data_IF_572506017949
#
_entry.id   IF_572506017949
#
_cell.length_a   1.000
_cell.length_b   1.000
_cell.length_c   1.000
_cell.angle_alpha   90.00
_cell.angle_beta   90.00
_cell.angle_gamma   90.00
#
_symmetry.space_group_name_H-M   'P 1'
#
loop_
_entity.id
_entity.type
_entity.pdbx_description
1 polymer ?
#
# COMPACT_ATOMS: atom_id res chain seq x y z
N UNK A 1 -10.17 -21.28 3.48
CA UNK A 1 -9.26 -22.12 3.14
C UNK A 1 -9.21 -23.34 4.44
N UNK A 2 -9.50 -24.30 3.62
CA UNK A 2 -9.75 -25.30 5.09
C UNK A 2 -8.28 -25.23 6.00
N UNK A 3 -8.10 -25.97 6.91
CA UNK A 3 -6.40 -26.06 7.64
C UNK A 3 -5.80 -27.26 6.97
N UNK A 4 -6.59 -28.30 6.55
CA UNK A 4 -5.91 -29.65 5.60
C UNK A 4 -5.21 -28.57 4.75
N UNK A 5 -5.80 -28.12 3.84
CA UNK A 5 -5.42 -27.16 2.36
C UNK A 5 -4.15 -26.07 2.50
N UNK A 6 -4.06 -25.64 3.99
CA UNK A 6 -2.78 -24.91 4.70
C UNK A 6 -1.83 -25.75 4.83
N UNK A 7 -1.88 -27.27 4.96
CA UNK A 7 -0.46 -27.98 5.87
C UNK A 7 0.09 -28.25 3.95
N UNK A 8 -0.56 -28.84 3.06
CA UNK A 8 -0.27 -28.83 2.24
C UNK A 8 0.07 -28.57 1.55
N UNK A 9 -0.23 -27.27 1.35
CA UNK A 9 0.19 -25.94 0.61
C UNK A 9 1.66 -25.94 1.39
N UNK A 10 2.02 -25.65 2.65
CA UNK A 10 3.29 -25.82 3.20
C UNK A 10 3.63 -26.75 3.10
N UNK A 11 3.88 -27.82 2.94
CA UNK A 11 4.63 -29.27 2.53
C UNK A 11 5.01 -28.66 1.22
N UNK A 12 4.64 -28.52 0.67
CA UNK A 12 4.31 -28.06 -1.31
C UNK A 12 5.46 -26.71 -1.25
N UNK A 13 5.34 -25.87 -0.88
CA UNK A 13 5.87 -25.13 -0.77
C UNK A 13 7.36 -25.06 -0.10
N UNK A 14 7.64 -25.63 0.72
CA UNK A 14 8.71 -26.43 1.37
C UNK A 14 9.81 -27.21 0.26
N UNK A 15 9.04 -27.75 -0.76
CA UNK A 15 9.76 -28.52 -1.90
C UNK A 15 10.29 -27.41 -2.80
N UNK A 16 9.11 -26.44 -3.56
CA UNK A 16 9.48 -25.57 -4.46
C UNK A 16 9.98 -24.45 -3.77
N UNK A 17 10.62 -24.23 -2.70
CA UNK A 17 10.97 -22.49 -2.31
C UNK A 17 12.23 -22.47 -3.21
N UNK A 18 13.02 -23.82 -3.40
CA UNK A 18 14.09 -23.58 -4.14
C UNK A 18 13.97 -23.36 -5.73
N UNK A 19 12.82 -23.60 -6.13
CA UNK A 19 12.67 -23.17 -7.57
C UNK A 19 12.24 -21.42 -7.47
N UNK A 20 12.59 -20.56 -8.71
CA UNK A 20 12.14 -19.28 -8.91
C UNK A 20 11.03 -19.09 -9.15
N UNK A 21 9.92 -18.93 -8.13
CA UNK A 21 8.96 -18.14 -8.39
C UNK A 21 8.88 -16.69 -9.42
N UNK A 22 7.92 -16.40 -10.48
CA UNK A 22 7.81 -15.50 -11.11
C UNK A 22 7.67 -13.78 -10.38
N UNK A 23 9.03 -13.32 -10.66
CA UNK A 23 8.45 -12.44 -10.10
C UNK A 23 7.79 -10.87 -9.97
N UNK A 24 7.04 -10.67 -9.01
CA UNK A 24 5.81 -9.49 -8.89
C UNK A 24 6.36 -8.30 -8.82
N UNK A 25 7.31 -7.83 -7.69
CA UNK A 25 8.15 -6.77 -7.93
C UNK A 25 9.38 -7.21 -6.85
N UNK A 26 9.84 -6.63 -6.75
CA UNK A 26 11.65 -6.26 -6.12
C UNK A 26 11.75 -4.35 -5.47
N UNK A 27 11.35 -4.72 -4.00
CA UNK A 27 11.34 -3.65 -3.15
C UNK A 27 12.43 -3.72 -2.28
N UNK A 28 12.87 -2.16 -1.84
CA UNK A 28 14.32 -2.39 -0.89
C UNK A 28 14.47 -3.47 -0.05
N UNK A 29 13.66 -3.86 0.39
CA UNK A 29 13.81 -5.30 1.79
C UNK A 29 12.90 -5.83 1.72
N UNK A 30 11.83 -6.54 0.63
CA UNK A 30 11.47 -7.55 0.24
C UNK A 30 11.22 -7.79 -1.09
N UNK A 31 11.26 -8.81 -1.26
CA UNK A 31 10.97 -9.36 -3.12
C UNK A 31 8.93 -10.04 -2.95
N UNK A 32 8.44 -9.97 -3.71
CA UNK A 32 7.26 -10.65 -4.23
C UNK A 32 7.05 -11.69 -5.80
N UNK A 33 6.99 -12.91 -5.18
CA UNK A 33 6.85 -13.64 -6.13
C UNK A 33 5.91 -14.20 -6.45
N UNK A 34 5.12 -14.59 -8.03
CA UNK A 34 3.96 -15.51 -8.23
C UNK A 34 4.60 -17.31 -8.05
N UNK A 35 3.53 -17.97 -7.31
CA UNK A 35 3.75 -18.92 -7.27
C UNK A 35 2.86 -19.69 -7.85
N UNK A 36 2.43 -20.89 -9.03
CA UNK A 36 1.93 -21.23 -9.32
C UNK A 36 1.45 -22.90 -8.92
N UNK A 37 0.60 -23.17 -7.73
CA UNK A 37 0.73 -24.32 -7.13
C UNK A 37 -0.43 -25.12 -7.32
N UNK A 38 -0.60 -26.53 -7.01
CA UNK A 38 -1.91 -26.97 -7.57
C UNK A 38 -2.97 -26.75 -6.45
N UNK A 39 -3.06 -26.02 -5.93
CA UNK A 39 -3.86 -25.17 -4.54
C UNK A 39 -3.84 -23.66 -4.90
N UNK A 40 -3.52 -23.32 -6.39
CA UNK A 40 -4.25 -22.09 -6.76
C UNK A 40 -2.88 -21.01 -6.56
N UNK A 41 -2.75 -20.17 -7.14
CA UNK A 41 -1.95 -19.14 -7.71
C UNK A 41 -2.32 -18.04 -6.31
N UNK A 42 -0.74 -18.27 -5.66
CA UNK A 42 -0.35 -17.24 -4.79
C UNK A 42 1.08 -16.71 -4.85
N UNK A 43 0.74 -15.04 -4.31
CA UNK A 43 2.08 -14.06 -4.31
C UNK A 43 2.38 -14.69 -2.94
N UNK A 44 3.97 -14.67 -2.94
CA UNK A 44 4.99 -14.75 -1.60
C UNK A 44 5.37 -13.77 -1.05
N UNK A 45 5.91 -12.84 -0.11
CA UNK A 45 6.66 -11.75 0.11
C UNK A 45 7.77 -12.31 0.93
N UNK A 46 8.60 -12.34 0.48
CA UNK A 46 10.17 -12.76 1.42
C UNK A 46 10.78 -11.88 1.65
N UNK A 47 11.05 -11.40 2.64
CA UNK A 47 12.18 -10.55 3.19
C UNK A 47 13.34 -10.63 2.99
N UNK A 48 14.05 -10.32 2.47
CA UNK A 48 15.76 -10.19 2.06
C UNK A 48 16.58 -9.11 3.20
N UNK A 49 17.91 -9.67 2.75
CA UNK A 49 19.18 -8.72 3.90
C UNK A 49 19.79 -9.35 4.68
N UNK A 50 20.98 -9.15 5.07
CA UNK A 50 21.70 -9.89 5.67
C UNK A 50 21.89 -9.73 7.54
N UNK A 51 22.47 -10.60 7.86
CA UNK A 51 22.12 -11.41 9.11
C UNK A 51 21.90 -10.56 10.26
N UNK A 52 22.73 -9.36 10.61
CA UNK A 52 22.20 -8.84 11.63
C UNK A 52 20.55 -7.87 11.48
N UNK A 53 20.47 -7.76 10.61
CA UNK A 53 19.13 -7.27 10.42
C UNK A 53 17.73 -8.25 10.54
N UNK A 54 18.20 -9.55 10.62
CA UNK A 54 17.20 -10.75 9.97
C UNK A 54 16.23 -10.74 11.60
N UNK A 55 16.19 -10.73 12.33
CA UNK A 55 15.32 -10.33 13.55
C UNK A 55 15.06 -9.10 13.48
N UNK A 56 14.59 -8.20 13.32
CA UNK A 56 13.61 -6.92 12.86
C UNK A 56 13.32 -7.59 11.76
N UNK A 57 13.73 -7.97 10.31
CA UNK A 57 12.59 -8.15 9.27
C UNK A 57 11.42 -9.36 9.55
N UNK A 58 12.00 -10.09 10.46
CA UNK A 58 10.91 -11.06 10.97
C UNK A 58 10.21 -10.71 11.82
N UNK A 59 10.39 -9.49 12.37
CA UNK A 59 9.84 -8.77 13.16
C UNK A 59 8.60 -7.97 12.32
N UNK A 60 8.73 -7.08 11.04
CA UNK A 60 8.14 -6.95 10.27
C UNK A 60 6.89 -7.83 9.65
N UNK A 61 7.16 -8.81 9.04
CA UNK A 61 6.85 -9.56 8.31
C UNK A 61 5.70 -10.31 9.30
N UNK A 62 6.04 -10.42 10.55
CA UNK A 62 4.87 -10.86 11.36
C UNK A 62 4.36 -9.75 11.81
N UNK A 63 4.54 -8.36 12.24
CA UNK A 63 3.39 -7.65 12.04
C UNK A 63 2.54 -7.03 11.11
N UNK A 64 3.33 -7.07 9.86
CA UNK A 64 2.24 -7.10 8.45
C UNK A 64 1.05 -8.70 8.64
N UNK A 65 1.86 -9.82 9.23
CA UNK A 65 0.59 -10.93 9.11
C UNK A 65 -0.37 -10.72 10.31
N UNK A 66 0.12 -9.93 11.18
CA UNK A 66 -0.86 -9.62 12.31
C UNK A 66 -1.92 -8.48 11.89
N UNK A 67 -1.74 -7.46 10.89
CA UNK A 67 -2.15 -6.62 10.10
C UNK A 67 -3.60 -7.40 9.33
N UNK A 68 -3.14 -8.01 8.94
CA UNK A 68 -4.16 -8.60 7.74
C UNK A 68 -4.99 -9.28 8.12
N UNK A 69 -4.62 -9.57 9.88
CA UNK A 69 -5.90 -10.53 10.85
C UNK A 69 -7.01 -9.83 11.17
N UNK A 70 -6.53 -8.49 11.00
CA UNK A 70 -7.86 -7.58 11.27
C UNK A 70 -8.53 -6.90 10.21
N UNK A 71 -7.80 -7.26 8.62
CA UNK A 71 -8.67 -7.32 7.59
C UNK A 71 -9.30 -8.37 6.79
N UNK A 72 -9.69 -9.25 7.87
CA UNK A 72 -10.24 -10.47 6.85
C UNK A 72 -11.18 -10.10 6.37
N UNK A 73 -11.97 -10.22 5.14
CA UNK A 73 -13.16 -10.15 4.71
C UNK A 73 -13.33 -8.63 4.08
N UNK A 74 -12.58 -7.71 4.11
CA UNK A 74 -12.80 -6.42 3.75
C UNK A 74 -12.92 -6.48 2.48
N UNK A 75 -13.53 -6.39 1.36
CA UNK A 75 -13.29 -6.05 -0.05
C UNK A 75 -12.35 -5.02 -0.48
N UNK A 76 -11.58 -5.70 -1.53
CA UNK A 76 -10.43 -4.60 -2.20
C UNK A 76 -8.72 -4.66 -1.03
N UNK A 77 -9.01 -5.65 -0.17
CA UNK A 77 -7.34 -6.09 0.26
C UNK A 77 -7.50 -7.83 0.20
N UNK A 78 -6.53 -7.82 -0.62
CA UNK A 78 -5.81 -9.29 -0.40
C UNK A 78 -6.02 -9.99 0.95
N UNK A 79 -6.83 -11.47 0.54
CA UNK A 79 -6.70 -12.37 1.25
C UNK A 79 -5.37 -13.10 1.95
N UNK A 80 -4.75 -12.99 3.21
CA UNK A 80 -4.16 -13.67 3.54
C UNK A 80 -4.31 -15.03 4.02
N UNK A 81 -3.52 -15.61 3.13
CA UNK A 81 -3.40 -17.48 3.10
C UNK A 81 -2.68 -18.08 4.24
N UNK A 82 -1.55 -17.00 4.84
CA UNK A 82 -1.19 -17.47 6.08
C UNK A 82 1.00 -17.13 6.15
N UNK A 83 0.92 -17.33 7.31
CA UNK A 83 2.27 -17.02 7.59
C UNK A 83 3.26 -18.43 7.90
N UNK A 84 4.26 -18.50 6.77
CA UNK A 84 5.15 -20.19 7.13
C UNK A 84 6.54 -19.54 7.42
N UNK A 85 7.01 -20.46 8.29
CA UNK A 85 8.30 -20.19 8.88
C UNK A 85 8.58 -19.24 9.18
N UNK A 86 8.01 -18.45 10.07
CA UNK A 86 7.58 -17.15 10.36
C UNK A 86 8.92 -15.87 9.54
N UNK A 87 8.78 -16.34 8.07
CA UNK A 87 9.80 -15.79 6.77
C UNK A 87 8.93 -15.48 5.74
N UNK A 88 7.75 -16.20 5.42
CA UNK A 88 7.22 -16.19 4.23
C UNK A 88 5.61 -15.42 4.36
N UNK A 89 5.37 -14.69 3.82
CA UNK A 89 3.84 -14.47 4.12
C UNK A 89 2.73 -14.59 2.83
N UNK A 90 2.12 -15.42 2.82
CA UNK A 90 1.21 -15.97 1.61
C UNK A 90 0.38 -15.00 1.58
N UNK A 91 -0.04 -14.48 0.45
CA UNK A 91 -1.16 -13.49 0.01
C UNK A 91 -2.04 -14.53 -1.21
N UNK A 92 -3.29 -13.79 -1.35
CA UNK A 92 -4.10 -14.57 -2.83
C UNK A 92 -3.26 -13.20 -3.90
N UNK A 93 -3.22 -13.75 -4.86
CA UNK A 93 -2.38 -13.57 -6.33
C UNK A 93 -3.82 -12.75 -6.75
N UNK A 94 -3.57 -11.72 -6.89
CA UNK A 94 -4.49 -10.87 -7.49
C UNK A 94 -3.92 -10.22 -8.85
N UNK A 95 -4.53 -10.56 -10.11
CA UNK A 95 -4.23 -10.38 -11.74
C UNK A 95 -4.35 -9.05 -11.44
N UNK A 96 -3.48 -7.94 -11.69
CA UNK A 96 -3.70 -6.80 -12.41
C UNK A 96 -2.40 -5.68 -12.16
N UNK A 97 -2.63 -4.40 -12.41
CA UNK A 97 -1.45 -3.43 -12.89
C UNK A 97 -1.48 -2.65 -11.17
N UNK A 98 0.33 -2.42 -10.93
CA UNK A 98 -0.08 -1.06 -9.89
C UNK A 98 -0.95 0.23 -10.40
N UNK A 99 -1.37 1.14 -9.54
CA UNK A 99 -1.78 2.24 -10.00
C UNK A 99 -1.15 2.92 -10.89
N UNK A 100 -0.11 2.62 -10.32
CA UNK A 100 1.26 3.85 -11.20
C UNK A 100 1.43 3.37 -12.71
N UNK A 101 1.53 2.05 -12.85
CA UNK A 101 1.22 1.73 -14.00
C UNK A 101 -0.26 2.19 -15.18
N UNK A 102 -1.13 1.74 -14.50
CA UNK A 102 -2.36 1.80 -14.94
C UNK A 102 -3.19 3.07 -14.82
N UNK A 103 -2.68 4.23 -14.07
CA UNK A 103 -3.45 5.71 -13.79
C UNK A 103 -3.46 6.43 -14.83
N UNK A 104 -3.09 6.38 -16.17
CA UNK A 104 -3.24 6.64 -17.80
C UNK A 104 -4.57 6.25 -18.05
N UNK A 105 -4.41 5.03 -17.86
CA UNK A 105 -5.39 4.20 -18.56
C UNK A 105 -6.94 3.78 -18.13
N UNK A 106 -7.07 4.69 -16.82
CA UNK A 106 -8.14 4.17 -16.26
C UNK A 106 -9.03 5.03 -16.47
N UNK A 107 -10.55 4.64 -16.98
CA UNK A 107 -11.86 4.91 -17.36
C UNK A 107 -12.76 5.81 -16.93
N UNK A 108 -12.80 5.02 -15.69
CA UNK A 108 -13.98 5.70 -14.74
C UNK A 108 -13.10 6.19 -13.19
N UNK A 109 -12.44 7.23 -13.49
CA UNK A 109 -11.72 7.66 -12.20
C UNK A 109 -12.28 7.76 -11.11
N UNK A 110 -13.58 8.41 -11.47
CA UNK A 110 -14.54 8.75 -9.78
C UNK A 110 -15.09 7.86 -9.12
N UNK A 111 -15.29 6.50 -10.22
CA UNK A 111 -16.10 5.25 -9.47
C UNK A 111 -14.59 4.43 -8.46
N UNK A 112 -13.96 4.31 -9.47
CA UNK A 112 -12.06 3.93 -8.69
C UNK A 112 -11.78 4.23 -7.86
N UNK A 113 -11.99 5.38 -7.68
CA UNK A 113 -11.76 6.53 -6.34
C UNK A 113 -12.83 6.49 -5.02
N UNK A 114 -14.06 6.02 -5.63
CA UNK A 114 -15.00 6.12 -4.80
C UNK A 114 -15.11 4.58 -4.19
N UNK A 115 -15.01 3.90 -4.40
CA UNK A 115 -14.27 1.98 -4.19
C UNK A 115 -12.75 2.70 -3.16
N UNK A 116 -12.13 2.81 -3.84
CA UNK A 116 -11.01 2.90 -2.98
C UNK A 116 -11.25 3.94 -1.88
N UNK A 117 -12.00 4.74 -1.53
CA UNK A 117 -12.33 5.09 -0.04
C UNK A 117 -13.34 4.58 0.43
N UNK A 118 -13.96 3.52 0.10
CA UNK A 118 -14.66 2.81 1.04
C UNK A 118 -13.20 1.14 1.50
N UNK A 119 -12.69 1.11 0.89
CA UNK A 119 -11.70 0.54 1.27
C UNK A 119 -11.11 0.75 2.31
N UNK A 120 -10.29 2.32 2.03
CA UNK A 120 -10.17 3.13 3.15
C UNK A 120 -10.75 3.15 4.28
N UNK A 121 -11.73 3.69 4.36
CA UNK A 121 -13.01 3.82 5.31
C UNK A 121 -12.86 2.29 6.41
N UNK A 122 -13.35 0.74 5.61
CA UNK A 122 -13.37 -0.30 6.46
C UNK A 122 -12.20 -0.67 6.60
N UNK A 123 -11.00 -0.19 6.54
CA UNK A 123 -9.99 -0.40 7.15
C UNK A 123 -9.88 0.21 8.48
N UNK A 124 -9.68 1.58 8.56
CA UNK A 124 -9.94 2.64 9.46
C UNK A 124 -10.43 1.59 10.92
N UNK A 125 -12.22 1.43 10.15
CA UNK A 125 -12.95 0.73 10.71
C UNK A 125 -12.79 -0.32 11.68
N UNK A 126 -11.77 -1.20 11.10
CA UNK A 126 -11.20 -2.25 11.55
C UNK A 126 -10.14 -2.17 12.68
N UNK A 127 -9.34 -0.47 12.49
CA UNK A 127 -8.27 -0.21 13.66
C UNK A 127 -7.15 -0.14 12.69
N UNK A 128 -7.46 -0.33 11.58
CA UNK A 128 -5.69 -0.23 10.93
C UNK A 128 -5.71 0.76 10.19
N UNK A 129 -4.87 1.13 10.09
CA UNK A 129 -4.26 2.42 9.19
C UNK A 129 -3.14 2.07 8.67
N UNK A 130 -2.74 2.62 6.88
CA UNK A 130 -1.94 1.98 6.14
C UNK A 130 -0.51 2.77 6.19
N UNK A 131 -0.49 3.78 6.30
CA UNK A 131 0.77 4.96 6.37
C UNK A 131 1.77 4.91 5.43
N UNK A 132 1.35 4.52 4.28
CA UNK A 132 2.05 4.71 3.09
C UNK A 132 1.22 4.44 1.65
N UNK A 133 -0.27 4.47 1.51
CA UNK A 133 -1.43 4.78 0.78
C UNK A 133 -0.66 5.92 -0.11
N UNK A 134 -0.07 7.31 -0.34
CA UNK A 134 0.42 7.73 -0.62
C UNK A 134 1.39 6.91 -2.26
N UNK A 135 1.95 6.02 -2.18
CA UNK A 135 2.89 4.91 -3.14
C UNK A 135 1.86 4.42 -4.23
N UNK A 136 1.77 4.96 -4.89
CA UNK A 136 0.66 4.34 -6.03
C UNK A 136 1.05 2.89 -6.49
N UNK A 137 2.32 2.10 -5.77
CA UNK A 137 2.47 0.92 -6.52
C UNK A 137 1.85 0.42 -4.93
N UNK A 138 0.87 0.71 -3.88
CA UNK A 138 0.64 -0.21 -3.11
C UNK A 138 -1.03 0.02 -3.22
N UNK A 139 -1.12 0.20 -4.34
CA UNK A 139 -2.47 0.07 -4.82
C UNK A 139 -2.48 -0.51 -6.45
N UNK A 140 -3.55 -2.02 -6.74
CA UNK A 140 -3.49 -2.40 -7.62
C UNK A 140 -4.78 -2.07 -8.47
N UNK A 141 -4.83 -2.30 -9.71
CA UNK A 141 -6.12 -1.79 -10.74
C UNK A 141 -6.38 -3.29 -11.29
N UNK A 142 -7.62 -4.01 -10.68
CA UNK A 142 -7.46 -5.27 -11.25
C UNK A 142 -8.91 -5.30 -12.19
N UNK A 143 -8.84 -6.71 -12.56
CA UNK A 143 -10.32 -6.55 -13.81
C UNK A 143 -11.18 -5.88 -13.48
N UNK A 144 -12.06 -4.96 -14.08
CA UNK A 144 -13.16 -4.16 -14.18
C UNK A 144 -13.06 -2.55 -13.42
N UNK A 145 -11.49 -2.64 -13.12
CA UNK A 145 -10.76 -1.48 -12.80
C UNK A 145 -11.40 -1.13 -11.36
N UNK A 146 -11.53 -2.31 -10.27
CA UNK A 146 -11.29 -2.74 -9.16
C UNK A 146 -9.62 -2.54 -8.23
N UNK A 147 -9.99 -1.30 -7.49
CA UNK A 147 -9.26 -1.44 -6.52
C UNK A 147 -8.60 -2.16 -5.39
N UNK A 148 -7.70 -2.67 -5.32
CA UNK A 148 -6.93 -2.92 -4.23
C UNK A 148 -6.03 -2.74 -3.13
N UNK A 149 -5.96 -2.67 -1.95
CA UNK A 149 -4.68 -2.10 -1.67
C UNK A 149 -3.88 -2.81 -1.11
N UNK A 150 -2.59 -2.83 -0.99
CA UNK A 150 -1.49 -3.63 -0.90
C UNK A 150 -0.18 -3.27 0.26
N UNK A 151 0.88 -4.21 0.62
CA UNK A 151 2.13 -3.72 1.82
C UNK A 151 1.51 -3.50 2.67
N UNK A 152 0.81 -3.80 3.29
CA UNK A 152 0.49 -3.14 5.22
C UNK A 152 2.12 -3.41 5.91
N UNK A 153 3.03 -3.07 5.36
CA UNK A 153 4.33 -3.06 5.74
C UNK A 153 4.91 -2.13 6.82
N UNK A 154 4.03 -0.94 6.71
CA UNK A 154 4.32 0.33 7.45
C UNK A 154 3.01 0.54 8.59
N UNK A 155 1.56 -0.16 8.36
CA UNK A 155 0.64 -0.03 8.84
C UNK A 155 0.56 0.51 10.18
N UNK A 156 -0.18 0.69 10.50
CA UNK A 156 -0.60 1.22 12.12
C UNK A 156 -1.93 0.86 12.78
N UNK A 157 -1.80 -0.32 14.00
CA UNK A 157 -2.91 -0.78 14.45
C UNK A 157 -3.28 -0.02 15.72
N UNK A 158 -4.24 -0.17 15.49
CA UNK A 158 -5.37 0.63 16.97
C UNK A 158 -5.62 -0.18 18.04
N UNK A 159 -4.55 -0.01 19.06
CA UNK A 159 -4.99 -0.61 20.34
C UNK A 159 -5.70 0.10 21.47
N UNK A 160 -6.98 -0.58 21.55
CA UNK A 160 -7.75 0.32 22.40
C UNK A 160 -7.42 0.55 24.05
N UNK A 161 -7.16 -0.21 24.25
CA UNK A 161 -7.13 -0.05 25.98
C UNK A 161 -6.32 -0.03 26.90
N UNK A 162 -5.03 1.30 26.36
CA UNK A 162 -3.87 1.70 27.46
C UNK A 162 -2.93 3.04 26.67
N UNK A 163 -3.00 3.27 25.39
CA UNK A 163 -2.28 3.99 24.90
C UNK A 163 -3.19 5.26 24.13
N UNK A 164 -3.42 6.51 25.29
CA UNK A 164 -3.47 7.88 24.16
C UNK A 164 -2.67 7.56 23.19
N UNK A 165 -1.14 7.54 23.52
CA UNK A 165 -0.28 8.23 21.81
C UNK A 165 -0.72 7.07 20.91
N UNK A 166 -0.62 5.73 21.29
CA UNK A 166 -1.34 4.97 20.00
C UNK A 166 -2.79 5.57 19.37
N UNK A 167 -3.63 5.80 20.17
CA UNK A 167 -4.85 6.78 19.67
C UNK A 167 -4.65 7.88 19.06
N UNK A 168 -3.98 8.56 19.19
CA UNK A 168 -3.16 9.87 18.59
C UNK A 168 -3.09 9.31 17.46
N UNK A 169 -1.22 8.58 17.46
CA UNK A 169 -0.39 8.53 16.29
C UNK A 169 -1.96 7.64 15.28
N UNK A 170 -2.64 6.26 15.82
CA UNK A 170 -3.54 6.06 14.99
C UNK A 170 -4.51 7.37 14.06
N UNK A 171 -5.10 8.37 14.75
CA UNK A 171 -5.83 8.67 14.28
C UNK A 171 -5.09 10.01 12.92
N UNK A 172 -3.68 10.14 13.10
CA UNK A 172 -2.91 11.03 12.49
C UNK A 172 -2.43 10.35 11.08
N UNK A 173 -1.91 8.97 11.34
CA UNK A 173 -1.97 7.92 10.41
C UNK A 173 -2.93 8.14 9.13
N UNK A 174 -4.62 7.59 9.92
CA UNK A 174 -5.28 7.64 9.00
C UNK A 174 -5.71 8.91 8.87
N UNK A 175 -5.19 10.15 8.79
CA UNK A 175 -5.87 11.35 8.69
C UNK A 175 -4.77 11.73 7.09
N UNK A 176 -3.53 10.65 7.27
CA UNK A 176 -2.58 11.02 6.47
C UNK A 176 -3.09 10.33 5.06
N UNK A 177 -3.46 8.94 5.69
CA UNK A 177 -4.14 8.01 4.13
C UNK A 177 -5.27 8.98 3.52
N UNK A 178 -6.36 9.33 4.17
CA UNK A 178 -7.30 10.45 3.37
C UNK A 178 -6.47 11.32 2.79
N UNK A 179 -5.62 12.25 3.35
CA UNK A 179 -4.90 12.75 2.07
C UNK A 179 -4.00 12.70 1.04
N UNK A 180 -3.35 11.04 1.21
CA UNK A 180 -3.04 10.40 -0.02
C UNK A 180 -4.25 10.23 -0.84
N UNK A 181 -5.40 9.71 -0.83
CA UNK A 181 -6.48 9.70 -1.31
C UNK A 181 -7.13 10.66 -2.00
N UNK A 182 -6.90 11.79 -1.26
CA UNK A 182 -7.81 13.14 -2.00
C UNK A 182 -6.39 13.68 -3.25
N UNK A 183 -5.03 13.27 -2.63
CA UNK A 183 -4.05 13.56 -3.72
C UNK A 183 -4.01 12.94 -4.75
N UNK A 184 -3.95 11.66 -4.76
CA UNK A 184 -4.44 10.52 -5.74
C UNK A 184 -5.40 10.80 -6.53
N UNK A 185 -6.64 10.71 -6.52
CA UNK A 185 -7.81 11.22 -6.31
C UNK A 185 -7.48 12.52 -7.71
N UNK A 186 -7.45 13.87 -7.34
CA UNK A 186 -6.90 15.15 -7.71
C UNK A 186 -5.40 15.42 -8.38
N UNK A 187 -4.67 14.20 -8.38
CA UNK A 187 -3.07 14.51 -9.41
C UNK A 187 -2.54 15.64 -8.27
N UNK A 188 -3.13 16.13 -7.08
CA UNK A 188 -2.66 17.27 -6.33
C UNK A 188 -2.98 18.72 -7.00
N UNK A 189 -3.83 18.61 -7.45
CA UNK A 189 -5.16 19.81 -7.80
C UNK A 189 -6.01 20.10 -6.98
N UNK A 190 -5.66 21.05 -5.80
CA UNK A 190 -6.81 20.84 -5.15
C UNK A 190 -7.54 22.30 -4.85
N UNK A 191 -7.57 23.06 -6.14
CA UNK A 191 -8.73 23.94 -6.60
C UNK A 191 -9.60 23.37 -7.40
N UNK A 192 -9.26 22.14 -7.66
CA UNK A 192 -10.83 20.90 -8.38
C UNK A 192 -11.47 20.33 -7.43
N UNK A 193 -11.54 20.30 -6.09
CA UNK A 193 -12.07 19.37 -4.64
C UNK A 193 -13.50 19.92 -4.73
N UNK A 194 -14.18 18.69 -5.12
CA UNK A 194 -16.07 18.65 -4.27
C UNK A 194 -15.63 19.57 -2.73
N UNK A 195 -16.94 19.92 -2.92
CA UNK A 195 -17.30 20.27 -1.36
C UNK A 195 -17.04 18.90 -0.80
N UNK A 196 -17.74 18.16 -1.13
CA UNK A 196 -17.41 17.01 0.08
C UNK A 196 -16.08 16.27 0.66
N UNK A 197 -15.41 16.12 -0.48
CA UNK A 197 -13.66 15.62 -0.78
C UNK A 197 -12.90 16.93 0.57
N UNK A 198 -13.39 18.20 0.35
CA UNK A 198 -13.01 19.19 0.91
C UNK A 198 -12.97 18.82 2.69
N UNK A 199 -14.21 18.05 3.09
CA UNK A 199 -14.32 17.75 4.38
C UNK A 199 -13.23 16.75 4.95
N UNK A 200 -13.33 15.85 3.71
CA UNK A 200 -11.91 14.98 3.77
C UNK A 200 -10.83 15.39 4.20
N UNK A 201 -10.47 16.69 3.61
CA UNK A 201 -8.75 17.02 3.27
C UNK A 201 -8.35 17.67 4.17
N UNK A 202 -7.70 16.97 5.31
CA UNK A 202 -7.14 17.97 6.58
C UNK A 202 -5.45 18.00 6.47
N UNK A 203 -4.91 18.51 6.06
CA UNK A 203 -3.60 18.94 5.62
C UNK A 203 -3.19 18.73 7.12
N UNK A 204 -1.84 17.55 7.45
CA UNK A 204 -1.38 17.45 8.36
C UNK A 204 0.08 18.80 8.59
N UNK A 205 0.46 19.52 9.94
CA UNK A 205 1.53 20.38 10.24
C UNK A 205 2.51 20.06 9.07
N UNK A 206 3.19 18.72 9.24
CA UNK A 206 4.56 18.87 8.82
C UNK A 206 4.17 18.61 7.05
N UNK A 207 3.00 18.26 6.27
CA UNK A 207 2.56 18.30 5.11
C UNK A 207 2.30 19.95 4.54
N UNK A 208 2.07 20.78 5.63
CA UNK A 208 2.06 22.03 5.46
C UNK A 208 3.32 22.81 5.18
N UNK A 209 3.98 22.34 6.50
CA UNK A 209 5.26 22.95 6.58
C UNK A 209 6.58 22.78 5.02
N UNK A 210 6.25 20.84 4.63
CA UNK A 210 6.91 20.37 3.62
C UNK A 210 6.57 21.16 2.25
N UNK A 211 5.06 21.69 2.14
CA UNK A 211 4.94 22.61 1.51
C UNK A 211 5.58 24.04 0.82
N UNK A 212 5.37 24.38 2.04
CA UNK A 212 6.30 25.96 2.31
C UNK A 212 7.58 25.70 2.04
N UNK A 213 8.37 25.11 2.57
CA UNK A 213 9.76 24.76 2.48
C UNK A 213 10.04 24.46 0.27
N UNK A 214 9.06 23.56 0.08
CA UNK A 214 9.21 23.70 -1.36
C UNK A 214 8.87 24.70 -2.17
N UNK A 215 8.02 25.62 -1.88
CA UNK A 215 7.27 26.62 -2.16
C UNK A 215 8.75 27.84 -2.47
N UNK A 216 9.59 27.79 -1.09
CA UNK A 216 10.69 28.81 -0.85
C UNK A 216 12.08 28.02 -1.92
N UNK A 217 12.02 26.66 -1.45
CA UNK A 217 13.05 26.40 -2.40
C UNK A 217 12.31 26.53 -4.27
N UNK A 218 11.46 25.74 -4.44
CA UNK A 218 11.39 26.24 -5.83
C UNK A 218 11.56 27.91 -6.45
N UNK A 219 11.29 28.82 -5.46
CA UNK A 219 11.52 29.98 -5.50
C UNK A 219 12.91 30.24 -5.82
N UNK A 220 13.36 29.90 -4.81
CA UNK A 220 14.66 30.31 -4.56
C UNK A 220 15.75 29.88 -5.65
N UNK A 221 15.55 28.39 -6.36
CA UNK A 221 16.26 27.99 -7.51
C UNK A 221 15.74 28.07 -8.87
N UNK A 222 14.86 28.99 -9.08
CA UNK A 222 14.48 29.45 -10.13
C UNK A 222 14.07 28.52 -10.84
N UNK A 223 13.94 27.42 -10.04
CA UNK A 223 13.20 25.97 -10.88
C UNK A 223 12.14 25.56 -12.33
N UNK A 224 11.38 26.85 -11.87
CA UNK A 224 10.48 26.95 -12.96
C UNK A 224 10.50 27.95 -14.48
N UNK A 225 11.77 29.01 -13.64
CA UNK A 225 12.66 29.17 -15.54
C UNK A 225 12.84 28.37 -16.00
N UNK A 226 14.46 27.81 -15.38
CA UNK A 226 15.47 26.32 -15.93
C UNK A 226 14.29 25.25 -16.49
N UNK A 227 12.72 24.95 -16.35
CA UNK A 227 12.32 24.03 -16.91
C UNK A 227 11.65 24.87 -18.45
N UNK A 228 11.19 26.03 -17.99
CA UNK A 228 10.54 26.99 -19.13
C UNK A 228 11.52 27.16 -20.24
N UNK A 229 12.71 27.29 -20.19
CA UNK A 229 13.78 27.81 -20.55
C UNK A 229 14.10 25.94 -21.56
N UNK A 230 14.58 24.72 -20.82
CA UNK A 230 14.63 23.73 -21.46
C UNK A 230 13.63 23.43 -22.52
N UNK A 231 12.59 23.47 -22.36
CA UNK A 231 11.35 23.32 -23.17
C UNK A 231 11.39 24.21 -24.33
N UNK A 232 12.05 25.40 -24.65
CA UNK A 232 11.95 26.50 -25.18
C UNK A 232 13.34 25.81 -26.47
N UNK A 233 13.89 25.30 -25.96
CA UNK A 233 15.22 24.75 -26.53
C UNK A 233 15.11 23.29 -27.66
N UNK A 234 14.10 22.98 -27.52
CA UNK A 234 13.48 21.31 -27.72
C UNK A 234 12.22 21.67 -28.86
N UNK A 235 11.88 22.90 -28.83
CA UNK A 235 11.18 23.19 -30.57
C UNK A 235 12.11 23.73 -31.38
#
# INVERSE_FOLDING_TARGET
>A
MESKNLEQLRSWLRTELNSSGRPLGKGYQASIDLYKSPFGDFALKRVHGNFLFRRLRKATIRREFSVYQYLLDIPGIPKCLGLIDKKYLLLEYLPGQTFRKYETKLQDREKFFKNLLTIVKAMHQAGVAHGDLKRKDNILVTQGEQPYVIDFGTAHLRKDRYSWWNRWAFKRIAQADYNAWIKLKYQRRFENLSPDDAKIYNPLPEERVARLVRIIWQKLTLRKLQVRLRLRKKI
#
